data_IF_820598214250
#
_entry.id   IF_820598214250
#
_cell.length_a   1.000
_cell.length_b   1.000
_cell.length_c   1.000
_cell.angle_alpha   90.00
_cell.angle_beta   90.00
_cell.angle_gamma   90.00
#
_symmetry.space_group_name_H-M   'P 1'
#
loop_
_entity.id
_entity.type
_entity.pdbx_description
1 polymer ?
#
# COMPACT_ATOMS: atom_id res chain seq x y z
N UNK A 1 -4.01 -19.15 -10.88
CA UNK A 1 -3.45 -18.47 -10.67
C UNK A 1 -4.37 -17.31 -11.07
N UNK A 2 -4.86 -16.09 -10.95
CA UNK A 2 -5.38 -14.81 -11.25
C UNK A 2 -4.39 -13.90 -12.47
N UNK A 3 -4.90 -14.24 -13.54
CA UNK A 3 -4.40 -12.87 -14.09
C UNK A 3 -4.51 -11.61 -13.71
N UNK A 4 -3.66 -10.64 -14.02
CA UNK A 4 -4.07 -9.13 -13.85
C UNK A 4 -4.28 -8.46 -15.28
N UNK A 5 -4.42 -7.62 -15.57
CA UNK A 5 -4.19 -6.67 -16.64
C UNK A 5 -3.85 -5.29 -16.42
N UNK A 6 -2.27 -5.04 -16.58
CA UNK A 6 -1.76 -3.68 -16.19
C UNK A 6 -2.45 -2.59 -17.18
N UNK A 7 -3.04 -1.82 -16.98
CA UNK A 7 -3.17 -0.49 -17.70
C UNK A 7 -2.06 0.72 -16.88
N UNK A 8 -1.59 1.42 -18.45
CA UNK A 8 -0.63 2.20 -18.27
C UNK A 8 -1.47 3.76 -18.06
N UNK A 9 -0.87 4.64 -17.31
CA UNK A 9 -1.45 5.41 -16.86
C UNK A 9 -0.24 6.70 -16.94
N UNK A 10 -0.96 7.64 -17.85
CA UNK A 10 -0.44 9.52 -18.12
C UNK A 10 -1.30 10.39 -18.00
N UNK A 11 -0.60 11.25 -16.66
CA UNK A 11 -1.76 12.00 -16.77
C UNK A 11 -1.88 13.58 -18.07
N UNK A 12 -2.72 13.98 -18.62
CA UNK A 12 -3.33 14.11 -19.50
C UNK A 12 -4.15 15.73 -19.33
N UNK A 13 -3.23 16.56 -18.70
CA UNK A 13 -4.15 18.00 -18.27
C UNK A 13 -4.53 17.87 -17.24
N UNK A 14 -6.02 17.34 -16.56
CA UNK A 14 -6.91 17.68 -15.98
C UNK A 14 -7.40 16.23 -16.05
N UNK A 15 -7.12 15.22 -16.11
CA UNK A 15 -7.60 13.75 -16.45
C UNK A 15 -6.18 12.90 -16.85
N UNK A 16 -6.72 11.65 -15.91
CA UNK A 16 -5.70 10.36 -16.76
C UNK A 16 -6.00 9.52 -17.56
N UNK A 17 -5.24 9.36 -18.87
CA UNK A 17 -5.26 8.67 -19.79
C UNK A 17 -4.85 7.63 -19.26
N UNK A 18 -5.78 6.50 -19.94
CA UNK A 18 -5.45 5.01 -19.62
C UNK A 18 -5.64 4.17 -20.97
N UNK A 19 -4.33 3.70 -21.39
CA UNK A 19 -4.40 2.15 -21.86
C UNK A 19 -4.06 1.43 -21.25
N UNK A 20 -5.31 0.12 -21.86
CA UNK A 20 -5.63 -0.94 -21.50
C UNK A 20 -5.54 -2.05 -22.75
N UNK A 21 -4.44 -2.97 -22.42
CA UNK A 21 -4.13 -4.07 -23.24
C UNK A 21 -5.37 -4.93 -23.29
N UNK A 22 -5.47 -5.61 -24.57
CA UNK A 22 -6.75 -6.94 -24.40
C UNK A 22 -6.53 -7.46 -25.80
N UNK A 23 -5.89 -8.46 -25.33
CA UNK A 23 -5.18 -9.11 -26.32
C UNK A 23 -3.99 -8.91 -26.92
N UNK A 24 -4.27 -8.76 -28.39
CA UNK A 24 -3.31 -7.74 -29.50
C UNK A 24 -3.69 -6.78 -29.81
N UNK A 25 -4.21 -6.10 -28.97
CA UNK A 25 -4.67 -5.01 -29.12
C UNK A 25 -4.64 -3.33 -27.67
N UNK A 26 -4.56 -2.58 -28.03
CA UNK A 26 -4.74 -1.78 -26.67
C UNK A 26 -5.69 -0.58 -27.22
N UNK A 27 -6.90 -1.02 -26.22
CA UNK A 27 -7.89 0.59 -25.84
C UNK A 27 -7.64 1.84 -25.03
N UNK A 28 -8.41 2.47 -25.12
CA UNK A 28 -8.31 3.76 -24.97
C UNK A 28 -9.42 4.44 -23.74
N UNK A 29 -9.27 4.48 -22.64
CA UNK A 29 -10.31 5.06 -21.66
C UNK A 29 -9.73 6.68 -20.80
N UNK A 30 -10.42 7.44 -20.20
CA UNK A 30 -10.19 8.27 -18.92
C UNK A 30 -10.98 8.42 -17.96
N UNK A 31 -10.49 8.99 -16.74
CA UNK A 31 -10.66 9.51 -15.51
C UNK A 31 -10.25 10.83 -15.35
N UNK A 32 -11.45 11.26 -14.25
CA UNK A 32 -10.54 12.38 -13.52
C UNK A 32 -9.98 12.01 -12.33
N UNK A 33 -9.89 10.96 -11.96
CA UNK A 33 -9.10 10.26 -10.77
C UNK A 33 -8.84 8.83 -10.91
N UNK A 34 -7.94 8.00 -10.59
CA UNK A 34 -7.72 6.69 -10.66
C UNK A 34 -8.48 5.79 -10.23
N UNK A 35 -9.89 5.78 -9.31
CA UNK A 35 -10.68 5.51 -9.09
C UNK A 35 -12.02 5.27 -10.42
N UNK A 36 -11.96 6.53 -10.94
CA UNK A 36 -12.75 6.44 -12.55
C UNK A 36 -12.29 5.42 -13.59
N UNK A 37 -10.67 5.96 -13.28
CA UNK A 37 -9.59 5.46 -14.53
C UNK A 37 -10.27 3.89 -14.64
N UNK A 38 -10.11 3.42 -13.02
CA UNK A 38 -9.74 1.92 -12.84
C UNK A 38 -11.54 1.25 -13.75
N UNK A 39 -12.50 1.91 -13.11
CA UNK A 39 -13.76 1.09 -13.54
C UNK A 39 -13.77 1.58 -15.00
N UNK A 40 -13.57 2.97 -15.83
CA UNK A 40 -13.43 2.71 -17.00
C UNK A 40 -13.10 1.92 -18.17
N UNK A 41 -11.89 1.00 -17.29
CA UNK A 41 -10.72 0.13 -17.70
C UNK A 41 -11.91 -1.14 -17.46
N UNK A 42 -12.31 -1.10 -16.62
CA UNK A 42 -13.37 -2.57 -16.33
C UNK A 42 -14.35 -3.03 -17.26
N UNK A 43 -14.83 -1.76 -17.24
CA UNK A 43 -15.40 -1.68 -18.51
C UNK A 43 -15.37 -2.17 -19.76
N UNK A 44 -14.22 -1.54 -20.27
CA UNK A 44 -13.99 -1.54 -21.41
C UNK A 44 -13.71 -3.50 -21.56
N UNK A 45 -13.18 -3.90 -20.10
CA UNK A 45 -12.62 -5.44 -20.15
C UNK A 45 -14.09 -6.20 -21.21
N UNK A 46 -15.02 -5.83 -19.87
CA UNK A 46 -16.72 -6.19 -20.39
C UNK A 46 -17.28 -5.99 -21.44
N UNK A 47 -16.89 -5.04 -22.20
CA UNK A 47 -17.26 -4.97 -23.72
C UNK A 47 -16.53 -5.69 -24.51
N UNK A 48 -15.15 -5.79 -24.11
CA UNK A 48 -13.99 -6.73 -24.69
C UNK A 48 -14.85 -8.42 -24.74
N UNK A 49 -15.29 -8.45 -23.72
CA UNK A 49 -15.79 -9.90 -23.51
C UNK A 49 -17.23 -10.33 -23.74
N UNK A 50 -18.10 -9.27 -23.97
CA UNK A 50 -19.18 -9.61 -24.02
C UNK A 50 -19.35 -9.57 -26.00
N UNK A 51 -18.79 -9.26 -26.60
CA UNK A 51 -18.44 -8.85 -28.29
C UNK A 51 -17.41 -10.06 -28.61
N UNK A 52 -18.15 -10.88 -29.58
CA UNK A 52 -17.41 -11.90 -30.41
C UNK A 52 -16.22 -11.86 -30.79
N UNK A 53 -15.93 -10.41 -31.98
CA UNK A 53 -15.73 -9.61 -32.80
C UNK A 53 -14.31 -8.96 -32.25
N UNK A 54 -14.34 -8.78 -30.99
CA UNK A 54 -13.28 -8.35 -30.31
C UNK A 54 -12.26 -9.04 -29.09
N UNK A 55 -11.38 -9.07 -29.13
CA UNK A 55 -10.01 -9.73 -28.62
C UNK A 55 -10.88 -9.60 -27.24
N UNK A 56 -10.83 -11.43 -26.60
CA UNK A 56 -10.89 -11.31 -25.20
C UNK A 56 -10.31 -11.35 -24.32
N UNK A 57 -10.21 -10.27 -23.05
CA UNK A 57 -9.62 -10.28 -22.49
C UNK A 57 -9.01 -12.00 -21.39
N UNK A 58 -7.70 -11.37 -20.96
CA UNK A 58 -6.78 -13.20 -20.58
C UNK A 58 -7.16 -12.78 -18.93
N UNK A 59 -8.04 -11.25 -18.09
CA UNK A 59 -8.50 -11.29 -17.26
C UNK A 59 -9.40 -9.91 -16.69
N UNK A 60 -10.14 -9.79 -16.13
CA UNK A 60 -11.21 -8.88 -15.76
C UNK A 60 -10.87 -8.10 -14.75
N UNK A 61 -9.70 -8.56 -13.83
CA UNK A 61 -9.03 -7.79 -12.87
C UNK A 61 -8.20 -6.45 -13.37
N UNK A 62 -8.25 -5.52 -12.65
CA UNK A 62 -7.29 -4.23 -13.46
C UNK A 62 -6.45 -4.02 -12.17
N UNK A 63 -4.96 -3.71 -12.67
CA UNK A 63 -3.95 -3.29 -11.91
C UNK A 63 -3.55 -1.68 -12.74
N UNK A 64 -3.49 -0.90 -12.05
CA UNK A 64 -3.22 0.42 -12.21
C UNK A 64 -1.31 1.05 -12.76
N UNK A 65 -1.04 0.68 -13.57
CA UNK A 65 0.93 1.36 -13.91
C UNK A 65 0.47 3.49 -14.01
N UNK A 66 1.20 3.49 -12.66
CA UNK A 66 1.37 4.62 -12.84
C UNK A 66 2.54 5.08 -13.56
N UNK A 67 2.59 6.52 -14.35
CA UNK A 67 4.04 7.30 -15.20
C UNK A 67 5.25 6.86 -13.98
N UNK A 68 6.21 6.14 -14.65
CA UNK A 68 7.55 6.21 -14.65
C UNK A 68 8.20 7.57 -13.71
N UNK A 69 7.68 9.01 -14.17
CA UNK A 69 7.66 10.13 -13.82
C UNK A 69 7.35 10.03 -11.98
N UNK A 70 6.19 9.21 -11.55
CA UNK A 70 5.96 9.53 -10.46
C UNK A 70 6.84 7.95 -9.54
N UNK A 71 7.40 7.21 -10.17
CA UNK A 71 7.50 5.41 -10.14
C UNK A 71 8.60 5.59 -8.92
N UNK A 72 9.60 6.26 -9.49
CA UNK A 72 10.90 6.51 -8.25
C UNK A 72 10.20 7.15 -6.51
N UNK A 73 9.52 8.19 -6.78
CA UNK A 73 9.10 8.72 -5.23
C UNK A 73 8.09 8.00 -5.12
N UNK A 74 7.25 7.11 -5.35
CA UNK A 74 6.02 6.25 -4.59
C UNK A 74 7.08 4.79 -4.04
N UNK A 75 7.88 4.93 -5.25
CA UNK A 75 9.05 3.62 -4.44
C UNK A 75 9.55 3.67 -3.48
N UNK A 76 10.23 4.95 -3.39
CA UNK A 76 11.33 5.49 -2.14
C UNK A 76 10.36 5.65 -0.82
N UNK A 77 8.98 6.36 -1.08
CA UNK A 77 7.91 6.28 -0.06
C UNK A 77 7.43 5.33 0.31
N UNK A 78 7.41 4.33 -0.35
CA UNK A 78 6.85 2.78 0.27
C UNK A 78 7.82 2.17 0.92
N UNK A 79 9.18 2.51 0.85
CA UNK A 79 10.58 1.90 1.18
C UNK A 79 10.56 2.49 2.40
N UNK A 80 10.15 3.39 2.40
CA UNK A 80 10.26 4.54 3.71
C UNK A 80 9.49 4.03 5.24
N UNK A 81 7.79 4.26 4.40
CA UNK A 81 7.30 3.80 5.17
C UNK A 81 6.75 1.95 5.60
N UNK A 82 7.69 1.40 4.91
CA UNK A 82 8.14 0.15 5.24
C UNK A 82 9.65 0.06 6.44
N UNK A 83 10.27 0.57 6.25
CA UNK A 83 11.26 0.81 7.53
C UNK A 83 11.12 1.52 8.57
N UNK A 84 9.83 2.65 8.65
CA UNK A 84 9.29 2.97 9.79
C UNK A 84 8.61 1.90 10.41
N UNK A 85 7.78 1.24 9.70
CA UNK A 85 7.05 0.30 10.31
C UNK A 85 8.05 -0.97 11.07
N UNK A 86 8.48 -1.60 10.50
CA UNK A 86 9.81 -2.47 11.09
C UNK A 86 10.56 -1.43 12.17
N UNK A 87 10.93 -0.69 11.89
CA UNK A 87 11.65 0.08 12.94
C UNK A 87 10.32 0.47 13.96
N UNK A 88 9.44 0.75 14.11
CA UNK A 88 8.31 0.82 15.03
C UNK A 88 8.48 -0.30 15.49
N UNK A 89 7.69 -1.67 15.42
CA UNK A 89 7.86 -2.71 15.40
C UNK A 89 9.19 -3.04 16.55
N UNK A 90 10.20 -3.31 15.63
CA UNK A 90 11.54 -3.36 16.89
C UNK A 90 10.91 -2.62 17.96
N UNK A 91 10.91 -1.29 17.90
CA UNK A 91 11.07 -0.32 19.42
C UNK A 91 10.00 -0.84 20.04
N UNK A 92 9.01 -1.41 19.48
CA UNK A 92 7.77 -1.62 20.47
C UNK A 92 8.59 -3.10 21.54
N UNK A 93 8.98 -3.96 20.40
CA UNK A 93 9.49 -5.55 21.24
C UNK A 93 10.37 -5.52 22.15
N UNK A 94 11.63 -4.41 21.90
CA UNK A 94 12.60 -4.14 22.79
C UNK A 94 12.12 -2.81 24.06
N UNK A 95 11.24 -2.26 23.67
CA UNK A 95 10.31 -1.52 24.85
C UNK A 95 10.09 -2.82 25.86
N UNK A 96 8.74 -3.70 25.45
CA UNK A 96 8.73 -4.24 26.41
C UNK A 96 9.35 -5.05 27.14
N UNK A 97 10.03 -5.87 26.44
CA UNK A 97 11.56 -7.09 27.04
C UNK A 97 11.87 -5.81 28.04
N UNK A 98 12.32 -4.55 27.97
CA UNK A 98 13.22 -3.78 28.59
C UNK A 98 12.41 -3.59 29.70
N UNK A 99 11.12 -3.45 29.77
CA UNK A 99 10.31 -2.91 30.77
C UNK A 99 10.02 -4.31 31.76
N UNK A 100 9.82 -5.45 31.29
CA UNK A 100 9.63 -6.81 31.82
C UNK A 100 10.85 -7.13 32.85
N UNK A 101 12.41 -6.92 32.00
CA UNK A 101 13.25 -7.12 32.85
C UNK A 101 13.63 -5.82 34.17
N UNK A 102 13.53 -4.82 33.76
CA UNK A 102 13.72 -3.88 34.54
C UNK A 102 12.72 -4.28 35.89
N UNK A 103 11.41 -4.64 35.68
CA UNK A 103 10.35 -4.99 36.53
C UNK A 103 10.59 -6.39 37.44
N UNK A 104 11.39 -7.37 36.91
CA UNK A 104 11.66 -8.66 37.44
C UNK A 104 12.67 -8.21 38.14
N UNK A 105 13.45 -7.40 38.16
CA UNK A 105 14.82 -6.56 39.01
C UNK A 105 14.46 -5.91 40.37
N UNK A 106 13.02 -5.74 39.91
CA UNK A 106 12.46 -4.42 41.46
C UNK A 106 12.38 -3.07 40.64
N UNK A 107 13.02 -2.92 39.96
CA UNK A 107 13.03 -1.43 39.56
C UNK A 107 11.68 -0.89 39.69
N UNK A 108 11.40 0.17 40.38
CA UNK A 108 10.40 1.30 40.50
C UNK A 108 9.62 1.85 39.36
N UNK A 109 8.31 1.70 38.91
CA UNK A 109 7.64 2.14 38.00
C UNK A 109 7.71 3.31 37.53
N UNK A 110 7.92 4.53 38.51
CA UNK A 110 8.14 5.61 38.49
C UNK A 110 10.05 6.19 37.63
N UNK A 111 11.03 5.19 38.14
CA UNK A 111 12.26 5.11 37.55
C UNK A 111 12.12 4.30 36.04
N UNK A 112 11.85 3.39 35.64
CA UNK A 112 11.60 2.71 34.36
C UNK A 112 10.85 4.45 33.76
N UNK A 113 9.77 4.73 33.75
CA UNK A 113 9.13 5.59 32.89
C UNK A 113 9.70 6.73 33.15
N UNK A 114 10.60 6.97 33.94
CA UNK A 114 11.70 8.30 33.56
C UNK A 114 12.85 8.19 32.74
N UNK A 115 13.64 6.79 33.07
CA UNK A 115 14.43 6.26 32.15
C UNK A 115 13.87 6.06 30.65
N UNK A 116 13.13 5.77 30.30
CA UNK A 116 12.36 5.26 28.70
C UNK A 116 11.44 6.47 28.00
N UNK A 117 11.42 7.54 29.13
CA UNK A 117 10.61 8.99 28.96
C UNK A 117 9.00 8.32 28.69
N UNK A 118 8.28 7.38 29.30
CA UNK A 118 7.02 7.14 28.97
C UNK A 118 6.42 7.49 29.96
N UNK A 119 5.14 7.21 29.78
CA UNK A 119 4.11 7.25 31.14
C UNK A 119 4.21 5.73 31.70
N UNK A 120 4.04 6.52 33.35
CA UNK A 120 3.50 4.92 34.30
C UNK A 120 2.71 3.92 33.48
N UNK A 121 2.17 4.46 33.29
CA UNK A 121 0.61 3.85 32.70
C UNK A 121 0.89 2.88 31.83
N UNK A 122 1.99 3.23 30.69
CA UNK A 122 2.05 2.89 29.58
C UNK A 122 3.27 1.67 30.11
N UNK A 123 4.33 1.90 31.25
CA UNK A 123 4.80 0.92 32.31
C UNK A 123 4.15 -0.03 31.91
N UNK A 124 3.43 0.09 33.71
CA UNK A 124 2.14 -0.91 33.79
C UNK A 124 1.39 -1.79 32.69
N UNK A 125 1.05 -0.83 31.51
CA UNK A 125 0.46 -2.28 30.11
C UNK A 125 1.67 -2.95 29.64
N UNK A 126 2.78 -2.67 29.71
CA UNK A 126 4.02 -3.57 28.39
C UNK A 126 4.39 -4.36 30.01
N UNK A 127 4.44 -4.43 31.28
CA UNK A 127 4.38 -5.08 32.23
C UNK A 127 3.55 -6.34 32.36
N UNK A 128 2.83 -6.12 31.92
CA UNK A 128 1.53 -7.56 32.03
C UNK A 128 1.15 -7.78 30.38
N UNK A 129 1.96 -7.60 29.47
CA UNK A 129 2.26 -7.92 27.81
C UNK A 129 2.90 -9.12 27.76
#
# INVERSE_FOLDING_TARGET
>A
MRVMIDVKLNRSGKWWAAEVPVGDRTFYTQGRDLAEVKMMAEDVLKMCAEDETLPNPESMEVNLVLPRAFAADIAAYRSDQEAAQVAAEKSRKTQSTLVVRLRGEGVKVADIAAMLGITKGRVSQLAKA
#
